data_IF_119330630898
#
_entry.id   IF_119330630898
#
_cell.length_a   1.000
_cell.length_b   1.000
_cell.length_c   1.000
_cell.angle_alpha   90.00
_cell.angle_beta   90.00
_cell.angle_gamma   90.00
#
_symmetry.space_group_name_H-M   'P 1'
#
loop_
_entity.id
_entity.type
_entity.pdbx_description
1 polymer ?
#
# COMPACT_ATOMS: atom_id res chain seq x y z
N UNK A 1 -5.75 -26.86 9.74
CA UNK A 1 -4.47 -25.54 10.14
C UNK A 1 -4.00 -25.62 8.86
N UNK A 2 -3.96 -23.77 8.86
CA UNK A 2 -3.40 -23.52 7.58
C UNK A 2 -2.06 -23.72 7.02
N UNK A 3 -1.42 -23.72 5.67
CA UNK A 3 0.14 -23.99 5.66
C UNK A 3 0.97 -23.03 6.03
N UNK A 4 2.16 -23.28 6.62
CA UNK A 4 2.73 -22.50 6.95
C UNK A 4 3.76 -22.13 5.63
N UNK A 5 4.70 -20.63 5.66
CA UNK A 5 5.95 -20.07 4.38
C UNK A 5 7.18 -21.77 5.09
N UNK A 6 7.43 -21.67 3.64
CA UNK A 6 8.72 -23.02 4.10
C UNK A 6 9.84 -22.00 5.13
N UNK A 7 10.38 -21.05 5.08
CA UNK A 7 11.34 -20.14 5.66
C UNK A 7 10.79 -18.92 5.90
N UNK A 8 11.77 -18.15 6.87
CA UNK A 8 12.04 -16.87 6.67
C UNK A 8 12.58 -16.36 5.50
N UNK A 9 11.94 -14.65 5.08
CA UNK A 9 12.44 -13.60 4.37
C UNK A 9 12.81 -12.57 4.84
N UNK A 10 12.80 -12.21 6.27
CA UNK A 10 13.25 -11.54 6.92
C UNK A 10 15.15 -10.64 6.93
N UNK A 11 15.12 -9.75 6.70
CA UNK A 11 16.78 -9.44 5.75
C UNK A 11 16.93 -10.16 4.92
N UNK A 12 16.38 -10.81 4.16
CA UNK A 12 16.71 -11.47 2.75
C UNK A 12 16.72 -10.06 1.48
N UNK A 13 16.10 -8.99 1.62
CA UNK A 13 16.32 -7.96 0.53
C UNK A 13 16.57 -6.75 1.48
N UNK A 14 16.89 -5.78 0.79
CA UNK A 14 17.42 -4.38 1.16
C UNK A 14 16.38 -3.33 1.64
N UNK A 15 14.88 -3.84 1.70
CA UNK A 15 13.92 -3.19 2.06
C UNK A 15 12.97 -3.95 2.86
N UNK A 16 11.86 -4.02 3.57
CA UNK A 16 11.40 -4.51 4.46
C UNK A 16 10.07 -5.61 3.68
N UNK A 17 9.85 -6.86 3.77
CA UNK A 17 9.14 -7.47 2.77
C UNK A 17 7.67 -7.33 3.68
N UNK A 18 6.67 -7.64 3.07
CA UNK A 18 5.01 -7.80 3.69
C UNK A 18 4.60 -8.43 2.54
N UNK A 19 3.38 -8.42 2.85
CA UNK A 19 1.95 -8.56 2.55
C UNK A 19 0.91 -8.19 3.39
N UNK A 20 -0.37 -8.57 2.48
CA UNK A 20 -1.49 -8.01 3.19
C UNK A 20 -1.96 -9.08 4.09
N UNK A 21 -2.79 -8.59 5.15
CA UNK A 21 -3.39 -9.49 6.10
C UNK A 21 -4.75 -10.32 6.02
N UNK A 22 -4.79 -10.63 4.87
CA UNK A 22 -6.26 -11.49 4.08
C UNK A 22 -5.39 -12.61 3.44
N UNK A 23 -4.11 -13.10 3.72
CA UNK A 23 -3.54 -14.24 3.13
C UNK A 23 -4.50 -15.60 3.53
N UNK A 24 -4.77 -15.81 4.56
CA UNK A 24 -5.79 -16.91 5.41
C UNK A 24 -7.14 -16.58 5.29
N UNK A 25 -8.06 -17.44 5.36
CA UNK A 25 -9.51 -16.90 5.67
C UNK A 25 -9.73 -16.76 6.68
N UNK A 26 -9.47 -15.70 7.57
CA UNK A 26 -9.72 -15.89 9.09
C UNK A 26 -8.83 -14.33 9.11
N UNK A 27 -9.53 -13.84 10.67
CA UNK A 27 -9.52 -12.18 11.11
C UNK A 27 -7.84 -11.71 10.91
N UNK A 28 -7.53 -10.64 11.23
CA UNK A 28 -5.94 -10.40 11.50
C UNK A 28 -5.41 -10.92 12.35
N UNK A 29 -5.60 -10.96 13.75
CA UNK A 29 -4.77 -11.62 14.19
C UNK A 29 -4.27 -13.16 13.87
N UNK A 30 -5.09 -13.83 13.70
CA UNK A 30 -4.79 -15.49 13.14
C UNK A 30 -3.20 -14.98 12.40
N UNK A 31 -4.34 -14.39 10.81
CA UNK A 31 -3.28 -14.09 9.38
C UNK A 31 -2.03 -13.46 10.42
N UNK A 32 -1.84 -12.24 11.05
CA UNK A 32 -0.63 -12.16 11.74
C UNK A 32 0.29 -13.27 12.50
N UNK A 33 -0.23 -13.85 13.34
CA UNK A 33 0.48 -15.04 14.09
C UNK A 33 0.67 -15.76 13.13
N UNK A 34 0.55 -15.84 11.88
CA UNK A 34 0.74 -17.00 10.61
C UNK A 34 2.21 -16.66 9.77
N UNK A 35 2.36 -15.07 9.53
CA UNK A 35 2.90 -14.46 8.68
C UNK A 35 3.85 -13.83 9.62
N UNK A 36 3.58 -13.08 10.76
CA UNK A 36 4.37 -12.22 11.54
C UNK A 36 5.83 -13.36 11.87
N UNK A 37 6.43 -14.64 11.94
CA UNK A 37 7.82 -14.88 11.71
C UNK A 37 8.59 -15.03 10.71
N UNK A 38 7.72 -14.86 9.68
CA UNK A 38 8.16 -14.90 8.33
C UNK A 38 8.88 -13.65 8.21
N UNK A 39 7.80 -12.65 7.99
CA UNK A 39 7.98 -11.42 6.97
C UNK A 39 8.40 -10.05 8.25
N UNK A 40 8.46 -9.09 7.67
CA UNK A 40 9.25 -7.87 8.12
C UNK A 40 7.71 -6.86 8.31
N UNK A 41 6.78 -6.88 7.52
CA UNK A 41 5.59 -5.86 7.57
C UNK A 41 4.00 -6.87 7.18
N UNK A 42 3.20 -6.47 7.52
CA UNK A 42 1.94 -6.91 7.53
C UNK A 42 0.95 -5.26 7.19
N UNK A 43 0.54 -5.46 5.89
CA UNK A 43 -0.44 -4.74 5.68
C UNK A 43 -1.68 -5.01 6.00
N UNK A 44 -2.48 -4.06 6.93
CA UNK A 44 -3.67 -4.08 7.28
C UNK A 44 -4.63 -3.78 6.66
N UNK A 45 -5.41 -4.55 6.07
CA UNK A 45 -6.26 -3.89 5.22
C UNK A 45 -7.90 -3.29 5.64
N UNK A 46 -7.79 -2.31 5.55
CA UNK A 46 -9.15 -2.05 6.14
C UNK A 46 -10.21 -1.23 5.25
N UNK A 47 -10.46 -1.98 4.29
CA UNK A 47 -11.07 -1.43 3.18
C UNK A 47 -12.75 -1.15 3.04
N UNK A 48 -13.63 -1.60 4.41
CA UNK A 48 -14.51 -1.31 4.49
C UNK A 48 -14.56 -0.09 5.60
N UNK A 49 -15.74 0.80 5.43
CA UNK A 49 -16.04 1.45 6.70
C UNK A 49 -17.39 1.61 6.90
N UNK A 50 -18.43 1.55 6.42
CA UNK A 50 -19.73 1.90 6.90
C UNK A 50 -20.26 1.08 7.53
N UNK A 51 -19.42 -0.23 8.39
CA UNK A 51 -20.13 -0.60 9.20
C UNK A 51 -19.38 -0.13 10.80
N UNK A 52 -19.97 -0.42 11.96
CA UNK A 52 -19.33 0.01 13.37
C UNK A 52 -18.42 -0.89 13.12
N UNK A 53 -18.21 -2.14 13.19
CA UNK A 53 -17.76 -3.35 13.38
C UNK A 53 -16.54 -3.50 12.18
N UNK A 54 -16.36 -2.96 11.10
CA UNK A 54 -15.55 -2.76 9.69
C UNK A 54 -14.30 -2.54 10.15
N UNK A 55 -13.92 -1.71 11.37
CA UNK A 55 -12.72 -1.28 12.10
C UNK A 55 -12.55 -2.38 12.77
N UNK A 56 -10.64 -2.69 12.78
CA UNK A 56 -10.80 -3.70 14.31
C UNK A 56 -10.94 -2.83 15.72
N UNK A 57 -11.03 -3.22 16.29
CA UNK A 57 -11.63 -3.68 17.94
C UNK A 57 -10.22 -2.55 18.66
N UNK A 58 -10.34 -1.98 19.57
CA UNK A 58 -9.10 -1.73 20.60
C UNK A 58 -8.12 -2.95 20.84
N UNK A 59 -9.11 -3.48 21.63
CA UNK A 59 -8.54 -4.92 21.87
C UNK A 59 -7.41 -5.51 20.72
N UNK A 60 -8.34 -5.97 19.54
CA UNK A 60 -7.89 -6.72 18.13
C UNK A 60 -6.07 -5.80 18.36
N UNK A 61 -6.53 -3.82 18.15
CA UNK A 61 -5.26 -3.32 18.15
C UNK A 61 -4.21 -3.85 19.28
N UNK A 62 -4.70 -4.31 20.17
CA UNK A 62 -3.97 -3.97 21.47
C UNK A 62 -3.10 -5.65 21.52
N UNK A 63 -3.87 -6.73 20.46
CA UNK A 63 -3.04 -7.72 20.51
C UNK A 63 -2.31 -7.47 19.11
N UNK A 64 -2.41 -7.37 18.16
CA UNK A 64 -1.62 -6.66 16.85
C UNK A 64 -0.17 -5.52 17.43
N UNK A 65 -0.60 -5.26 18.30
CA UNK A 65 0.71 -3.96 18.84
C UNK A 65 1.70 -5.31 19.88
N UNK A 66 1.27 -6.47 20.44
CA UNK A 66 2.67 -7.33 21.46
C UNK A 66 3.03 -8.06 19.62
N UNK A 67 1.89 -8.54 19.02
CA UNK A 67 2.64 -9.33 17.83
C UNK A 67 3.38 -8.60 16.99
N UNK A 68 3.70 -7.28 16.89
CA UNK A 68 4.29 -6.52 16.52
C UNK A 68 5.92 -6.46 17.12
N UNK A 69 5.87 -6.55 18.65
CA UNK A 69 6.81 -6.60 19.26
C UNK A 69 7.72 -8.29 19.18
N UNK A 70 6.69 -9.69 19.94
CA UNK A 70 7.34 -10.56 19.61
C UNK A 70 7.61 -10.83 18.25
N UNK A 71 7.04 -10.40 17.29
CA UNK A 71 7.83 -10.98 16.00
C UNK A 71 8.54 -10.33 15.54
N UNK A 72 9.24 -8.98 16.16
CA UNK A 72 9.80 -7.88 15.39
C UNK A 72 9.26 -7.54 13.80
N UNK A 73 7.99 -7.00 13.80
CA UNK A 73 7.79 -6.81 12.61
C UNK A 73 6.53 -5.53 13.07
N UNK A 74 6.45 -4.91 11.70
CA UNK A 74 6.01 -3.23 11.42
C UNK A 74 4.75 -3.67 10.57
N UNK A 75 3.81 -2.99 11.05
CA UNK A 75 2.25 -2.54 10.34
C UNK A 75 2.06 -1.59 9.05
N UNK A 76 2.03 -1.38 7.90
CA UNK A 76 1.19 -0.11 6.89
C UNK A 76 -0.25 -0.56 7.05
N UNK A 77 -1.14 0.38 6.96
CA UNK A 77 -2.42 0.13 7.02
C UNK A 77 -2.94 1.22 5.34
N UNK A 78 -3.61 0.10 4.73
CA UNK A 78 -4.38 0.66 3.68
C UNK A 78 -6.04 1.11 4.18
N UNK A 79 -6.34 2.29 3.62
CA UNK A 79 -7.26 3.36 4.33
C UNK A 79 -8.51 2.58 3.61
N UNK A 80 -9.53 2.61 3.94
CA UNK A 80 -11.11 1.95 3.42
C UNK A 80 -10.94 2.79 1.61
N UNK A 81 -11.14 1.92 1.02
CA UNK A 81 -11.60 2.58 -0.18
C UNK A 81 -13.18 2.52 -1.00
N UNK A 82 -14.18 2.49 -0.20
CA UNK A 82 -15.44 2.87 -0.13
C UNK A 82 -15.53 4.42 0.76
N UNK A 83 -14.84 5.26 0.77
CA UNK A 83 -14.94 6.19 0.95
C UNK A 83 -14.02 7.49 -0.23
N UNK A 84 -14.13 8.81 -0.41
CA UNK A 84 -13.93 9.21 -1.19
C UNK A 84 -13.31 11.10 -0.83
N UNK A 85 -12.25 11.13 -0.53
CA UNK A 85 -12.01 12.85 -0.12
C UNK A 85 -11.92 13.80 -1.35
N UNK A 86 -11.97 13.13 -2.31
CA UNK A 86 -12.04 13.76 -3.83
C UNK A 86 -13.50 13.83 -4.36
N UNK A 87 -14.43 13.59 -3.81
CA UNK A 87 -16.03 13.05 -4.17
C UNK A 87 -16.28 14.69 -4.09
N UNK A 88 -17.46 14.81 -5.14
CA UNK A 88 -17.88 16.12 -5.69
C UNK A 88 -19.36 16.48 -4.64
N UNK A 89 -19.62 15.87 -4.16
CA UNK A 89 -20.48 15.79 -3.26
C UNK A 89 -20.15 15.96 -1.45
N UNK A 90 -20.05 17.73 -1.19
CA UNK A 90 -19.31 17.65 0.19
C UNK A 90 -19.61 16.60 1.39
N UNK A 91 -21.49 15.99 1.48
CA UNK A 91 -21.31 14.98 2.94
C UNK A 91 -20.16 14.04 2.54
N UNK A 92 -20.37 13.39 1.13
CA UNK A 92 -19.33 12.09 1.01
C UNK A 92 -17.70 12.73 1.32
N UNK A 93 -17.41 14.03 1.20
CA UNK A 93 -15.62 14.86 1.83
C UNK A 93 -15.82 14.65 3.37
N UNK A 94 -17.02 14.51 4.25
CA UNK A 94 -17.05 14.90 5.52
C UNK A 94 -16.89 13.61 5.96
N UNK A 95 -17.51 12.54 5.82
CA UNK A 95 -17.47 11.02 5.67
C UNK A 95 -16.42 10.77 5.48
N UNK A 96 -15.65 11.19 4.31
CA UNK A 96 -14.42 10.46 4.15
C UNK A 96 -12.82 10.81 5.11
N UNK A 97 -13.46 11.96 5.30
CA UNK A 97 -11.95 13.53 6.67
C UNK A 97 -12.39 12.69 7.62
N UNK A 98 -13.60 12.38 8.44
CA UNK A 98 -14.04 11.61 9.77
C UNK A 98 -13.67 10.54 9.66
N UNK A 99 -13.60 9.87 8.56
CA UNK A 99 -13.38 8.05 9.00
C UNK A 99 -11.84 7.63 8.80
N UNK A 100 -11.04 8.98 7.89
CA UNK A 100 -9.78 8.24 7.67
C UNK A 100 -9.38 9.04 9.09
N UNK A 101 -9.84 10.18 9.87
CA UNK A 101 -9.35 10.67 11.04
C UNK A 101 -9.40 9.46 12.01
N UNK A 102 -10.44 9.22 12.31
CA UNK A 102 -10.87 7.82 13.16
C UNK A 102 -10.05 6.68 13.26
N UNK A 103 -9.70 6.05 11.71
CA UNK A 103 -8.83 5.03 11.39
C UNK A 103 -7.50 5.71 11.56
N UNK A 104 -7.22 6.07 11.42
CA UNK A 104 -5.65 7.19 11.90
C UNK A 104 -5.61 7.17 13.45
N UNK A 105 -6.46 7.47 14.26
CA UNK A 105 -6.48 7.49 15.63
C UNK A 105 -6.77 6.22 16.38
N UNK A 106 -7.29 5.03 16.01
CA UNK A 106 -7.51 3.82 15.86
C UNK A 106 -6.31 2.80 16.10
N UNK A 107 -5.29 3.43 14.67
CA UNK A 107 -4.09 2.49 14.53
C UNK A 107 -3.19 2.89 14.98
N UNK A 108 -3.17 4.48 15.54
CA UNK A 108 -1.77 5.00 16.32
C UNK A 108 -1.04 4.21 17.28
N UNK A 109 -1.63 3.22 17.94
CA UNK A 109 -0.99 2.46 18.63
C UNK A 109 0.20 1.01 18.31
N UNK A 110 -0.62 0.86 17.22
CA UNK A 110 0.45 0.26 16.19
C UNK A 110 1.81 0.79 15.63
N UNK A 111 2.24 2.18 15.50
CA UNK A 111 2.62 2.90 15.15
C UNK A 111 2.87 2.62 13.35
N UNK A 112 2.12 2.70 12.42
CA UNK A 112 2.02 2.50 11.29
C UNK A 112 2.92 2.73 10.52
N UNK A 113 3.96 2.08 9.54
CA UNK A 113 4.40 3.21 8.96
C UNK A 113 4.34 3.94 7.38
N UNK A 114 3.03 3.11 6.97
CA UNK A 114 2.51 3.97 6.45
C UNK A 114 0.71 4.01 6.20
N UNK A 115 -0.11 5.14 6.04
CA UNK A 115 -1.20 5.11 6.02
C UNK A 115 -1.46 5.17 4.00
N UNK A 116 -1.73 3.91 3.35
CA UNK A 116 -1.88 3.78 2.26
C UNK A 116 -3.61 4.74 1.85
N UNK A 117 -3.67 5.72 0.58
CA UNK A 117 -4.76 6.18 0.26
C UNK A 117 -5.20 6.17 -1.09
N UNK A 118 -6.50 5.73 -1.25
CA UNK A 118 -6.78 6.18 -2.57
C UNK A 118 -7.33 7.52 -2.73
N UNK A 119 -7.03 8.14 -3.88
CA UNK A 119 -7.96 9.54 -4.06
C UNK A 119 -8.17 9.48 -5.99
N UNK A 120 -9.62 8.59 -5.80
CA UNK A 120 -10.00 8.19 -7.17
C UNK A 120 -10.35 9.71 -8.21
N UNK A 121 -9.35 9.84 -8.89
CA UNK A 121 -10.01 10.93 -10.37
C UNK A 121 -12.06 11.10 -10.81
N UNK A 122 -12.33 11.72 -9.98
CA UNK A 122 -14.00 11.60 -10.35
C UNK A 122 -14.52 12.82 -11.21
N UNK A 123 -13.41 13.02 -12.36
CA UNK A 123 -13.99 14.25 -13.44
C UNK A 123 -14.61 13.60 -14.20
N UNK A 124 -15.09 14.19 -14.80
CA UNK A 124 -16.19 14.04 -16.32
C UNK A 124 -15.01 14.54 -17.63
N UNK A 125 -13.90 15.33 -17.20
CA UNK A 125 -12.80 16.20 -17.74
C UNK A 125 -11.57 15.96 -17.19
N UNK A 126 -10.56 15.88 -17.77
CA UNK A 126 -9.26 15.99 -17.50
C UNK A 126 -8.98 17.40 -18.05
N UNK A 127 -9.54 18.50 -18.32
CA UNK A 127 -9.00 19.67 -18.53
C UNK A 127 -8.29 20.62 -17.38
N UNK A 128 -7.75 21.32 -17.99
CA UNK A 128 -6.93 21.91 -16.56
C UNK A 128 -7.85 22.62 -14.97
N UNK A 129 -9.32 23.06 -15.41
CA UNK A 129 -10.23 23.51 -15.03
C UNK A 129 -10.76 22.76 -13.67
N UNK A 130 -11.19 20.99 -14.19
CA UNK A 130 -11.27 20.21 -14.08
C UNK A 130 -10.47 19.56 -13.22
N UNK A 131 -8.99 19.28 -13.22
CA UNK A 131 -7.71 18.96 -12.89
C UNK A 131 -7.54 19.91 -10.88
N UNK A 132 -7.85 21.13 -11.61
CA UNK A 132 -7.74 22.09 -10.53
C UNK A 132 -9.01 22.23 -9.49
N UNK A 133 -9.83 21.95 -10.04
CA UNK A 133 -10.89 21.64 -8.91
C UNK A 133 -11.23 20.61 -8.06
N UNK A 134 -11.08 19.82 -8.88
CA UNK A 134 -10.32 17.89 -7.83
C UNK A 134 -8.93 18.64 -6.78
N UNK A 135 -7.87 18.99 -7.67
CA UNK A 135 -6.75 19.25 -6.79
C UNK A 135 -7.08 20.01 -5.44
N UNK A 136 -7.91 21.03 -5.49
CA UNK A 136 -8.46 22.15 -4.37
C UNK A 136 -9.01 21.00 -3.45
N UNK A 137 -10.03 20.22 -3.88
CA UNK A 137 -11.16 19.33 -2.55
C UNK A 137 -10.24 18.42 -2.33
N UNK A 138 -9.50 18.02 -2.88
CA UNK A 138 -8.25 16.84 -2.19
C UNK A 138 -7.25 17.52 -1.32
N UNK A 139 -6.43 18.92 -1.81
CA UNK A 139 -5.93 19.46 -0.67
C UNK A 139 -7.06 19.54 0.63
N UNK A 140 -7.71 20.62 0.25
CA UNK A 140 -8.75 20.66 1.53
C UNK A 140 -8.83 20.24 2.10
N UNK A 141 -9.46 18.83 1.93
CA UNK A 141 -9.67 17.72 2.88
C UNK A 141 -8.60 16.87 2.96
N UNK A 142 -7.31 16.78 2.70
CA UNK A 142 -6.12 16.77 3.29
C UNK A 142 -5.32 17.57 4.39
N UNK A 143 -5.84 18.42 4.37
CA UNK A 143 -5.45 19.82 5.24
C UNK A 143 -6.08 19.67 6.55
N UNK A 144 -7.61 18.86 6.94
CA UNK A 144 -7.79 19.04 7.30
C UNK A 144 -7.93 17.64 8.07
N UNK A 145 -6.99 16.56 7.89
CA UNK A 145 -7.01 15.23 8.42
C UNK A 145 -5.60 15.64 9.16
N UNK A 146 -4.58 16.73 8.15
CA UNK A 146 -3.09 16.51 8.94
C UNK A 146 -3.45 17.69 10.22
N UNK A 147 -4.69 18.12 10.74
CA UNK A 147 -4.72 19.12 11.50
C UNK A 147 -5.34 18.83 12.43
N UNK A 148 -6.01 17.09 11.85
CA UNK A 148 -6.17 16.42 13.08
C UNK A 148 -4.61 16.01 14.10
N UNK A 149 -4.03 16.41 13.93
CA UNK A 149 -2.41 15.14 14.24
C UNK A 149 -1.73 14.33 13.57
N UNK A 150 -2.60 13.67 12.39
CA UNK A 150 -1.95 12.71 11.40
C UNK A 150 -0.45 13.43 10.85
N UNK A 151 0.61 12.85 11.18
CA UNK A 151 1.44 13.29 10.48
C UNK A 151 1.58 13.11 8.47
N UNK A 152 1.81 14.18 8.03
CA UNK A 152 2.20 14.24 6.57
C UNK A 152 2.84 12.87 6.15
N UNK A 153 4.03 12.31 6.77
CA UNK A 153 4.64 11.51 5.84
C UNK A 153 3.91 10.12 6.16
N UNK A 154 3.03 10.32 7.18
CA UNK A 154 2.22 8.64 7.25
C UNK A 154 1.61 8.71 6.06
N UNK A 155 0.58 9.37 5.51
CA UNK A 155 -0.24 9.48 4.58
C UNK A 155 0.55 9.57 2.73
N UNK A 156 0.19 8.09 2.61
CA UNK A 156 0.85 7.25 1.04
C UNK A 156 -0.11 7.44 0.05
N UNK A 157 -0.12 8.32 -1.14
CA UNK A 157 -0.87 8.71 -1.61
C UNK A 157 -1.00 7.58 -2.95
N UNK A 158 -1.60 6.56 -3.46
CA UNK A 158 -1.57 5.71 -4.53
C UNK A 158 -1.86 5.97 -5.70
N UNK A 159 -0.97 5.49 -6.64
CA UNK A 159 -1.14 5.56 -7.84
C UNK A 159 -2.30 5.09 -8.55
N UNK A 160 -3.32 5.52 -9.01
CA UNK A 160 -4.37 4.61 -9.53
C UNK A 160 -4.66 4.86 -11.22
N UNK A 161 -5.74 4.78 -11.79
CA UNK A 161 -6.01 4.82 -13.36
C UNK A 161 -5.96 5.95 -13.86
N UNK A 162 -5.21 7.59 -13.17
CA UNK A 162 -5.29 8.52 -14.03
C UNK A 162 -3.48 9.21 -13.84
N UNK A 163 -3.14 9.82 -14.26
CA UNK A 163 -1.94 10.52 -14.31
C UNK A 163 -1.49 10.99 -12.76
N UNK A 164 -0.60 10.41 -12.06
CA UNK A 164 0.03 11.14 -10.62
C UNK A 164 0.24 12.52 -10.59
N UNK A 165 0.94 13.00 -11.91
CA UNK A 165 1.16 14.23 -12.15
C UNK A 165 0.07 15.16 -11.23
N UNK A 166 -1.25 14.31 -11.81
CA UNK A 166 -2.67 15.55 -11.33
C UNK A 166 -2.41 16.09 -9.86
N UNK A 167 -1.67 14.70 -8.75
CA UNK A 167 -1.59 15.32 -7.28
C UNK A 167 -0.27 15.79 -7.04
N UNK A 168 1.08 16.05 -7.81
CA UNK A 168 2.19 16.28 -7.54
C UNK A 168 1.98 17.85 -6.76
N UNK A 169 1.23 19.02 -7.45
CA UNK A 169 1.26 20.19 -6.52
C UNK A 169 0.79 19.78 -4.68
N UNK A 170 -0.08 18.72 -4.70
CA UNK A 170 -1.00 18.39 -3.65
C UNK A 170 0.29 17.43 -2.72
N UNK A 171 0.54 16.74 -3.74
CA UNK A 171 2.04 15.58 -2.50
C UNK A 171 3.37 16.43 -2.38
N UNK A 172 3.53 17.80 -3.12
CA UNK A 172 4.75 18.73 -2.76
C UNK A 172 4.33 19.95 -1.74
N UNK A 173 3.27 20.25 -1.75
CA UNK A 173 2.79 21.17 -0.68
C UNK A 173 2.44 20.71 0.62
N UNK A 174 2.16 19.63 0.71
CA UNK A 174 1.28 18.68 2.00
C UNK A 174 2.92 18.00 2.58
N UNK A 175 3.86 17.83 1.57
CA UNK A 175 5.01 17.03 2.23
C UNK A 175 4.42 15.31 2.19
N UNK A 176 3.79 15.14 1.42
CA UNK A 176 3.25 13.39 1.55
C UNK A 176 4.16 12.93 1.01
N UNK A 177 3.55 11.05 1.18
CA UNK A 177 4.66 10.47 0.26
C UNK A 177 3.76 9.35 -0.55
N UNK A 178 4.60 8.47 -1.51
CA UNK A 178 3.33 7.50 -2.32
C UNK A 178 3.80 6.33 -2.05
N UNK A 179 2.56 5.69 -2.21
CA UNK A 179 2.16 4.09 -2.42
C UNK A 179 2.31 3.74 -3.98
N UNK A 180 3.52 3.12 -4.16
CA UNK A 180 4.00 3.17 -5.54
C UNK A 180 3.43 1.56 -5.97
N UNK A 181 1.98 1.78 -6.60
CA UNK A 181 1.40 0.54 -7.30
C UNK A 181 2.06 -0.27 -8.69
N UNK A 182 2.46 -0.77 -8.46
CA UNK A 182 3.60 -1.88 -9.94
C UNK A 182 1.95 -2.08 -10.84
N UNK A 183 1.34 -2.85 -10.31
CA UNK A 183 0.07 -3.57 -11.22
C UNK A 183 -0.42 -2.45 -11.83
N UNK A 184 -1.22 -1.03 -11.32
CA UNK A 184 -1.52 -0.20 -11.79
C UNK A 184 -1.25 0.98 -12.85
N UNK A 185 0.59 0.84 -12.92
CA UNK A 185 1.17 1.26 -14.19
C UNK A 185 1.55 0.22 -14.86
N UNK A 186 1.67 -1.12 -14.88
CA UNK A 186 1.66 -1.91 -15.84
C UNK A 186 0.44 -1.98 -16.73
N UNK A 187 -1.08 -2.28 -16.29
CA UNK A 187 -2.11 -1.86 -16.70
C UNK A 187 -2.41 -0.88 -17.81
N UNK A 188 -1.99 0.22 -17.01
CA UNK A 188 -1.88 1.44 -17.66
C UNK A 188 -0.84 1.81 -19.13
N UNK A 189 0.09 0.86 -19.38
CA UNK A 189 1.18 1.15 -19.79
C UNK A 189 2.21 1.98 -19.84
N UNK A 190 2.09 2.30 -18.64
CA UNK A 190 3.19 3.35 -18.42
C UNK A 190 4.41 3.13 -18.17
N UNK A 191 5.71 4.14 -18.12
CA UNK A 191 6.99 3.75 -18.73
C UNK A 191 7.42 3.66 -16.99
N UNK A 192 7.65 2.18 -16.47
CA UNK A 192 8.09 2.11 -14.51
C UNK A 192 9.16 2.66 -14.61
N UNK A 193 10.03 2.48 -15.07
CA UNK A 193 11.51 3.86 -15.43
C UNK A 193 11.79 4.96 -14.94
N UNK A 194 10.87 5.33 -15.86
CA UNK A 194 10.59 7.10 -15.76
C UNK A 194 9.54 7.20 -15.00
N UNK A 195 8.48 6.69 -14.21
CA UNK A 195 7.51 6.89 -13.30
C UNK A 195 8.60 6.37 -11.67
N UNK A 196 9.18 5.18 -11.38
CA UNK A 196 9.99 5.19 -10.14
C UNK A 196 11.12 6.59 -10.18
N UNK A 197 11.96 7.04 -10.78
CA UNK A 197 12.99 7.93 -11.53
C UNK A 197 12.34 9.37 -10.91
N UNK A 198 11.27 9.63 -11.22
CA UNK A 198 10.54 10.59 -10.48
C UNK A 198 10.13 10.33 -8.92
N UNK A 199 9.22 9.67 -9.20
CA UNK A 199 8.73 9.53 -7.62
C UNK A 199 9.34 8.68 -6.15
N UNK A 200 10.26 7.66 -6.76
CA UNK A 200 11.36 7.12 -5.81
C UNK A 200 11.69 7.94 -4.53
N UNK A 201 11.96 9.01 -4.07
CA UNK A 201 12.27 9.72 -3.01
C UNK A 201 11.21 10.05 -2.10
N UNK A 202 9.85 10.15 -2.68
CA UNK A 202 8.61 10.15 -2.37
C UNK A 202 8.06 8.95 -1.77
N UNK A 203 8.41 8.04 -2.39
CA UNK A 203 7.73 6.13 -2.53
C UNK A 203 8.29 5.93 -1.42
N UNK A 204 6.96 5.55 -0.43
CA UNK A 204 7.50 4.98 0.79
C UNK A 204 7.04 3.44 1.09
N UNK A 205 6.10 2.94 0.28
CA UNK A 205 5.41 1.75 0.26
C UNK A 205 5.49 1.32 -1.44
N UNK A 206 5.73 0.24 -1.43
CA UNK A 206 5.43 -0.26 -3.02
C UNK A 206 4.45 -1.71 -3.24
N UNK A 207 3.51 -1.86 -3.66
CA UNK A 207 2.46 -2.52 -3.75
C UNK A 207 2.74 -3.74 -5.39
N UNK A 208 3.63 -4.99 -4.82
CA UNK A 208 3.83 -5.66 -5.96
C UNK A 208 2.78 -6.76 -6.08
N UNK A 209 2.96 -7.29 -7.14
CA UNK A 209 1.91 -8.63 -7.49
C UNK A 209 2.18 -8.84 -9.20
N UNK A 210 1.71 -10.28 -9.26
CA UNK A 210 1.45 -10.33 -10.45
C UNK A 210 0.07 -9.67 -11.17
N UNK A 211 0.59 -9.78 -12.92
CA UNK A 211 -0.72 -8.86 -14.00
C UNK A 211 -0.84 -9.88 -14.87
N UNK A 212 -2.02 -10.84 -15.01
CA UNK A 212 -2.09 -11.53 -15.87
C UNK A 212 -3.75 -11.05 -16.43
N UNK A 213 -3.73 -11.04 -18.13
CA UNK A 213 -4.96 -10.87 -18.81
C UNK A 213 -6.05 -9.53 -18.44
N UNK A 214 -5.58 -8.77 -17.65
CA UNK A 214 -6.44 -7.41 -16.75
C UNK A 214 -6.78 -7.87 -15.79
N UNK A 215 -6.68 -8.67 -15.33
CA UNK A 215 -6.31 -9.04 -14.06
C UNK A 215 -5.66 -8.74 -12.81
N UNK A 216 -5.69 -8.05 -11.33
CA UNK A 216 -4.44 -7.71 -10.57
C UNK A 216 -4.46 -9.48 -9.47
N UNK A 217 -3.48 -8.98 -8.56
CA UNK A 217 -3.63 -9.27 -7.43
C UNK A 217 -3.04 -10.79 -7.28
N UNK A 218 -2.33 -11.17 -8.94
CA UNK A 218 -1.93 -12.58 -8.88
C UNK A 218 -0.15 -13.07 -7.91
N UNK A 219 0.25 -14.31 -7.84
CA UNK A 219 1.35 -14.94 -8.00
C UNK A 219 2.24 -13.98 -8.83
N UNK A 220 3.23 -13.32 -8.09
CA UNK A 220 4.25 -12.21 -8.67
C UNK A 220 4.71 -13.11 -10.18
N UNK A 221 5.18 -14.69 -10.32
CA UNK A 221 5.29 -15.26 -11.37
C UNK A 221 4.88 -15.38 -12.49
N UNK A 222 3.59 -14.41 -12.68
CA UNK A 222 2.73 -14.33 -13.87
C UNK A 222 3.17 -12.76 -14.25
N UNK A 223 4.03 -11.61 -13.97
CA UNK A 223 4.71 -10.89 -14.75
C UNK A 223 5.21 -11.43 -16.06
N UNK A 224 5.09 -10.41 -16.49
CA UNK A 224 5.56 -10.97 -17.82
C UNK A 224 7.58 -10.60 -17.73
N UNK A 225 8.28 -11.67 -18.47
CA UNK A 225 9.71 -11.60 -17.72
C UNK A 225 10.23 -10.39 -18.21
N UNK A 226 10.01 -9.31 -19.08
CA UNK A 226 10.41 -8.03 -19.61
C UNK A 226 10.89 -6.99 -18.54
N UNK A 227 9.52 -7.38 -17.82
CA UNK A 227 9.12 -6.23 -16.35
C UNK A 227 9.84 -6.76 -15.41
N UNK A 228 10.78 -7.70 -15.32
CA UNK A 228 11.50 -7.75 -13.73
C UNK A 228 12.49 -7.14 -13.93
N UNK A 229 13.06 -7.48 -14.70
CA UNK A 229 14.88 -6.76 -14.67
C UNK A 229 14.27 -4.73 -14.02
N UNK A 230 13.84 -4.37 -14.66
CA UNK A 230 13.72 -2.86 -14.76
C UNK A 230 13.14 -2.71 -12.91
N UNK A 231 12.21 -3.64 -12.43
CA UNK A 231 11.78 -3.78 -11.41
C UNK A 231 12.64 -4.01 -10.21
N UNK A 232 13.36 -5.34 -10.47
CA UNK A 232 14.54 -5.70 -9.75
C UNK A 232 15.76 -4.90 -9.51
N UNK A 233 15.94 -3.82 -10.68
CA UNK A 233 17.07 -3.20 -10.49
C UNK A 233 16.81 -1.70 -9.76
N UNK A 234 15.51 -1.46 -9.59
CA UNK A 234 14.66 -0.63 -9.09
C UNK A 234 14.82 -0.88 -7.42
N UNK A 235 14.28 -1.86 -7.03
CA UNK A 235 14.01 -2.23 -5.86
C UNK A 235 14.90 -2.52 -4.95
N UNK A 236 16.34 -2.55 -5.80
CA UNK A 236 17.78 -2.93 -5.52
C UNK A 236 18.18 -1.40 -4.22
N UNK A 237 17.89 -0.35 -4.85
CA UNK A 237 18.04 0.68 -4.36
C UNK A 237 16.95 1.11 -2.86
N UNK A 238 15.80 0.34 -2.78
CA UNK A 238 15.04 0.80 -2.26
C UNK A 238 14.66 0.39 -0.64
N UNK A 239 14.49 1.31 0.27
CA UNK A 239 14.48 0.99 1.44
C UNK A 239 12.97 1.21 2.58
N UNK A 240 12.21 1.41 1.70
CA UNK A 240 11.04 1.26 2.44
C UNK A 240 10.45 -0.40 1.82
N UNK A 241 9.14 -0.44 2.38
CA UNK A 241 8.50 -1.79 2.39
C UNK A 241 7.79 -1.59 1.04
N UNK A 242 7.89 -3.26 0.53
CA UNK A 242 7.44 -3.67 -0.33
C UNK A 242 6.56 -5.06 0.01
N UNK A 243 5.09 -4.36 -0.30
CA UNK A 243 4.17 -5.39 -0.01
C UNK A 243 3.89 -6.24 -0.99
N UNK A 244 3.81 -7.61 -0.90
CA UNK A 244 3.13 -8.71 -2.03
C UNK A 244 1.72 -8.54 -1.95
N UNK A 245 0.87 -7.95 -2.52
CA UNK A 245 -0.72 -7.55 -2.41
C UNK A 245 -1.07 -8.15 -2.88
N UNK A 246 -1.21 -9.64 -2.51
CA UNK A 246 -2.17 -11.00 -2.86
C UNK A 246 -2.84 -11.40 -2.15
N UNK A 247 -4.11 -12.08 -2.37
CA UNK A 247 -4.89 -12.86 -1.16
C UNK A 247 -4.99 -13.86 -1.14
N UNK A 248 -4.15 -14.77 -1.25
CA UNK A 248 -4.06 -16.15 -0.95
C UNK A 248 -2.51 -16.94 -0.14
N UNK A 249 -2.63 -17.42 0.28
CA UNK A 249 -1.56 -18.39 0.30
C UNK A 249 -0.63 -18.87 -0.40
N UNK A 250 -1.30 -19.41 -1.45
CA UNK A 250 -0.45 -20.12 -2.57
C UNK A 250 0.01 -18.97 -3.53
N UNK A 251 -0.50 -17.66 -3.85
CA UNK A 251 0.36 -16.64 -4.21
C UNK A 251 1.58 -16.17 -3.93
N UNK A 252 1.02 -15.89 -2.66
CA UNK A 252 2.26 -14.88 -2.08
C UNK A 252 3.36 -16.53 -1.58
N UNK A 253 3.64 -17.58 -1.43
CA UNK A 253 4.48 -18.15 -1.25
C UNK A 253 5.18 -18.59 -2.64
N UNK A 254 4.26 -18.54 -3.63
CA UNK A 254 5.08 -18.47 -5.04
C UNK A 254 6.01 -17.01 -5.02
N UNK A 255 5.12 -16.09 -5.13
CA UNK A 255 5.86 -14.40 -5.32
C UNK A 255 7.14 -14.21 -4.32
N UNK A 256 6.74 -14.94 -3.05
CA UNK A 256 8.41 -14.84 -2.25
C UNK A 256 9.25 -15.72 -3.12
N UNK A 257 9.06 -17.01 -3.16
CA UNK A 257 9.92 -17.95 -4.03
C UNK A 257 10.12 -17.09 -5.05
N UNK A 258 9.57 -16.95 -5.97
CA UNK A 258 10.15 -16.44 -7.23
C UNK A 258 10.78 -14.81 -7.08
N UNK A 259 10.29 -13.90 -6.21
CA UNK A 259 11.22 -12.46 -6.00
C UNK A 259 12.89 -13.23 -5.54
N UNK A 260 12.90 -13.93 -4.54
CA UNK A 260 14.16 -14.52 -3.84
C UNK A 260 15.21 -15.31 -4.93
N UNK A 261 14.19 -15.96 -6.07
CA UNK A 261 15.23 -16.35 -6.84
C UNK A 261 15.88 -15.25 -8.40
N UNK A 262 14.58 -14.73 -8.76
CA UNK A 262 15.02 -13.42 -9.14
C UNK A 262 16.06 -12.49 -8.35
N UNK A 263 16.18 -12.09 -7.18
CA UNK A 263 17.00 -11.41 -6.27
C UNK A 263 18.78 -12.24 -5.93
N UNK A 264 18.60 -13.50 -6.01
CA UNK A 264 20.12 -14.43 -6.23
C UNK A 264 20.40 -14.30 -7.68
N UNK A 265 19.93 -14.22 -8.69
CA UNK A 265 20.44 -13.95 -10.04
C UNK A 265 21.38 -12.64 -10.12
N UNK A 266 20.61 -11.79 -9.70
CA UNK A 266 20.99 -10.38 -9.79
C UNK A 266 22.23 -10.00 -9.09
N UNK A 267 22.14 -10.60 -7.87
CA UNK A 267 23.47 -10.52 -7.07
C UNK A 267 24.67 -11.14 -7.59
N UNK A 268 24.38 -12.23 -8.73
CA UNK A 268 25.54 -12.92 -9.44
C UNK A 268 26.27 -12.46 -10.61
N UNK A 269 25.41 -11.12 -10.80
CA UNK A 269 25.81 -10.66 -12.16
C UNK A 269 26.65 -9.07 -11.68
N UNK A 270 26.30 -8.71 -10.74
CA UNK A 270 26.91 -7.58 -10.04
C UNK A 270 28.29 -8.35 -9.05
#
# INVERSE_FOLDING_TARGET
MYPLLSKSYKNVFPFNIGTTSFIYPDDYVPNVKMLGPYLENIELLLFESRHTDALPSKQVIGELAVLAKDFNLTYNVHLPTDISISSRDPQQQRIAVETIIRVADRVEPLNPTTLTLHVPYNETSSDEDGVKSWQQRVFTNLKQILASGTPAQLISIENLDYPLEFLDPVICDLDLTICLDYGHLILQGDDIDTFFKTYAAKTAIVHLYGVAENHFHFALDRLPEKLLPPIMGLLANFKGTVSMEVFSYADLDASLKFMENCWGHQQREN
#
